data_IF_567881314623
#
_entry.id   IF_567881314623
#
_cell.length_a   1.000
_cell.length_b   1.000
_cell.length_c   1.000
_cell.angle_alpha   90.00
_cell.angle_beta   90.00
_cell.angle_gamma   90.00
#
_symmetry.space_group_name_H-M   'P 1'
#
loop_
_entity.id
_entity.type
_entity.pdbx_description
1 polymer ?
#
# COMPACT_ATOMS: atom_id res chain seq x y z
N UNK A 1 -14.32 29.54 9.63
CA UNK A 1 -13.43 28.32 9.54
C UNK A 1 -12.09 28.90 9.11
N UNK A 2 -11.37 28.52 9.53
CA UNK A 2 -9.47 29.10 9.30
C UNK A 2 -9.13 28.31 8.23
N UNK A 3 -7.90 28.45 8.23
CA UNK A 3 -7.70 27.35 6.47
C UNK A 3 -7.07 25.63 7.32
N UNK A 4 -6.75 25.83 8.29
CA UNK A 4 -6.25 24.87 9.29
C UNK A 4 -7.28 23.79 9.51
N UNK A 5 -8.19 24.55 9.67
CA UNK A 5 -9.37 23.83 9.95
C UNK A 5 -9.77 22.01 8.73
N UNK A 6 -10.16 21.21 9.95
CA UNK A 6 -10.35 19.68 9.21
C UNK A 6 -11.48 19.15 9.07
N UNK A 7 -12.10 18.40 8.50
CA UNK A 7 -13.20 17.94 8.16
C UNK A 7 -13.39 16.18 8.70
N UNK A 8 -14.05 16.09 9.63
CA UNK A 8 -13.94 14.71 10.07
C UNK A 8 -14.81 13.93 10.01
N UNK A 9 -15.01 12.53 9.49
CA UNK A 9 -15.86 12.09 9.64
C UNK A 9 -16.38 10.81 10.74
N UNK A 10 -16.49 11.21 12.00
CA UNK A 10 -16.77 10.31 12.87
C UNK A 10 -17.86 9.48 12.57
N UNK A 11 -17.33 8.42 13.82
CA UNK A 11 -18.15 6.96 13.98
C UNK A 11 -20.03 7.43 14.38
N UNK A 12 -20.73 7.07 14.02
CA UNK A 12 -21.80 6.88 14.66
C UNK A 12 -22.16 6.30 16.29
N UNK A 13 -22.48 7.17 17.11
CA UNK A 13 -21.93 6.58 18.67
C UNK A 13 -24.07 7.07 19.15
N UNK A 14 -23.92 6.64 19.89
CA UNK A 14 -25.19 7.04 20.61
C UNK A 14 -24.79 7.95 21.84
N UNK A 15 -25.61 9.45 22.28
CA UNK A 15 -24.73 10.62 22.75
C UNK A 15 -24.51 10.76 24.09
N UNK A 16 -23.40 10.23 24.45
CA UNK A 16 -22.58 10.69 25.31
C UNK A 16 -21.10 10.15 25.57
N UNK A 17 -20.61 9.81 24.04
CA UNK A 17 -18.99 8.93 24.19
C UNK A 17 -18.39 10.34 23.70
N UNK A 18 -16.84 10.11 23.91
CA UNK A 18 -15.95 10.97 24.18
C UNK A 18 -14.85 10.31 23.20
N UNK A 19 -13.96 11.46 22.79
CA UNK A 19 -12.97 11.05 21.62
C UNK A 19 -11.88 11.72 21.90
N UNK A 20 -10.69 11.05 22.14
CA UNK A 20 -9.46 11.68 22.47
C UNK A 20 -8.35 11.68 20.70
N UNK A 21 -7.84 12.09 20.50
CA UNK A 21 -6.93 12.12 19.35
C UNK A 21 -5.75 11.97 20.07
N UNK A 22 -4.71 10.76 19.58
CA UNK A 22 -3.91 9.89 20.19
C UNK A 22 -2.99 9.47 18.74
N UNK A 23 -1.65 9.82 19.28
CA UNK A 23 -0.50 10.12 18.21
C UNK A 23 0.20 8.44 18.42
N UNK A 24 0.36 7.41 17.37
CA UNK A 24 0.97 5.99 17.83
C UNK A 24 2.01 5.99 16.85
N UNK A 25 2.97 5.40 17.11
CA UNK A 25 3.89 4.80 15.26
C UNK A 25 2.89 3.83 14.81
N UNK A 26 3.26 4.72 13.34
CA UNK A 26 3.10 3.53 12.03
C UNK A 26 3.30 2.37 11.95
N UNK A 27 2.28 1.39 11.95
CA UNK A 27 2.69 -0.29 11.72
C UNK A 27 3.90 -0.51 10.49
N UNK A 28 3.46 0.57 9.56
CA UNK A 28 4.31 -0.31 8.25
C UNK A 28 5.52 0.87 8.44
N UNK A 29 6.00 1.82 9.63
CA UNK A 29 7.04 2.32 9.09
C UNK A 29 7.46 2.97 11.39
N UNK A 30 7.73 2.46 11.77
CA UNK A 30 8.07 2.73 13.07
C UNK A 30 8.87 4.01 13.78
N UNK A 31 9.37 4.63 12.33
CA UNK A 31 10.27 6.15 12.79
C UNK A 31 9.60 7.36 12.57
N UNK A 32 7.89 6.99 12.23
CA UNK A 32 7.09 7.70 11.65
C UNK A 32 5.41 7.64 12.98
N UNK A 33 5.36 8.80 13.10
CA UNK A 33 3.68 8.72 14.05
C UNK A 33 2.32 8.99 12.73
N UNK A 34 1.04 8.32 13.21
CA UNK A 34 -0.34 8.36 12.86
C UNK A 34 -1.06 9.05 13.82
N UNK A 35 -1.67 9.98 13.51
CA UNK A 35 -2.98 9.89 14.27
C UNK A 35 -3.95 9.31 14.06
N UNK A 36 -4.34 8.72 15.63
CA UNK A 36 -5.37 7.60 15.71
C UNK A 36 -6.60 8.43 16.28
N UNK A 37 -7.93 8.19 16.62
CA UNK A 37 -8.76 8.43 17.50
C UNK A 37 -9.50 7.72 18.19
N UNK A 38 -8.86 7.82 19.40
CA UNK A 38 -9.77 6.14 20.37
C UNK A 38 -11.19 7.46 21.25
N UNK A 39 -11.37 6.31 20.99
CA UNK A 39 -13.20 6.38 21.18
C UNK A 39 -13.68 5.77 22.79
N UNK A 40 -13.65 6.61 23.87
CA UNK A 40 -14.47 6.26 25.21
C UNK A 40 -15.64 5.86 24.91
N UNK A 41 -16.37 4.56 25.64
CA UNK A 41 -17.50 4.44 25.63
C UNK A 41 -17.61 3.89 27.15
N UNK A 42 -18.38 4.72 27.92
CA UNK A 42 -19.04 3.82 29.02
C UNK A 42 -20.02 2.53 28.91
N UNK A 43 -20.77 2.69 28.30
CA UNK A 43 -21.52 0.90 27.75
C UNK A 43 -21.28 0.34 26.63
N UNK A 44 -19.88 0.28 26.15
CA UNK A 44 -19.40 -0.56 25.08
C UNK A 44 -17.98 -0.62 25.27
N UNK A 45 -17.12 -2.10 25.20
CA UNK A 45 -15.44 -1.49 24.96
C UNK A 45 -14.95 -0.41 23.81
N UNK A 46 -14.05 -0.07 24.38
CA UNK A 46 -13.21 1.12 23.70
C UNK A 46 -13.04 0.52 22.79
N UNK A 47 -13.03 2.02 21.34
CA UNK A 47 -12.43 1.57 20.19
C UNK A 47 -11.32 2.47 19.68
N UNK A 48 -10.30 1.65 18.82
CA UNK A 48 -9.76 2.87 18.21
C UNK A 48 -9.63 2.53 16.77
N UNK A 49 -9.71 4.16 16.11
CA UNK A 49 -9.94 4.52 15.00
C UNK A 49 -8.73 4.87 14.58
N UNK A 50 -8.42 4.25 13.02
CA UNK A 50 -7.29 5.15 12.22
C UNK A 50 -7.98 6.11 11.64
N UNK A 51 -6.83 7.57 11.71
CA UNK A 51 -7.37 8.03 10.64
C UNK A 51 -6.76 8.54 9.56
N UNK A 52 -7.29 8.51 8.36
CA UNK A 52 -7.08 8.47 6.63
C UNK A 52 -7.49 9.92 6.34
N UNK A 53 -6.46 10.37 5.55
CA UNK A 53 -7.21 11.80 4.75
C UNK A 53 -7.58 11.01 2.70
N UNK A 54 -8.68 11.55 2.82
CA UNK A 54 -9.19 11.41 1.63
C UNK A 54 -9.11 12.82 0.82
N UNK A 55 -8.70 12.90 -0.15
CA UNK A 55 -8.93 14.51 -0.98
C UNK A 55 -8.48 14.97 -1.95
N UNK A 56 -8.29 15.65 -3.14
CA UNK A 56 -7.77 15.80 -4.30
C UNK A 56 -6.58 15.95 -4.12
N UNK A 57 -6.30 16.92 -5.50
CA UNK A 57 -4.94 17.47 -5.59
C UNK A 57 -4.66 18.94 -4.67
N UNK A 58 -4.66 18.84 -3.31
CA UNK A 58 -4.00 19.97 -2.97
C UNK A 58 -2.29 19.82 -2.31
N UNK A 59 -1.49 19.14 -3.19
CA UNK A 59 0.05 18.53 -2.76
C UNK A 59 0.88 19.99 -3.68
N UNK A 60 0.53 20.99 -4.16
CA UNK A 60 1.13 21.94 -4.89
C UNK A 60 0.95 23.19 -5.01
N UNK A 61 0.65 23.78 -3.34
CA UNK A 61 1.49 24.96 -2.92
C UNK A 61 2.78 24.61 -2.31
N UNK A 62 3.56 25.03 -3.18
CA UNK A 62 3.95 26.95 -3.44
C UNK A 62 4.19 27.70 -2.24
N UNK A 63 5.72 27.72 -2.40
CA UNK A 63 6.30 28.65 -1.13
C UNK A 63 6.75 27.99 0.15
N UNK A 64 7.79 28.09 0.42
CA UNK A 64 8.94 28.54 0.47
C UNK A 64 9.92 28.33 2.04
N UNK A 65 11.23 27.92 1.83
CA UNK A 65 12.06 28.80 1.13
C UNK A 65 12.86 27.16 0.16
N UNK A 66 14.17 26.41 1.06
CA UNK A 66 15.15 27.02 1.38
C UNK A 66 16.01 26.42 0.45
N UNK A 67 17.38 27.18 0.26
CA UNK A 67 18.50 26.59 -0.65
C UNK A 67 19.04 25.58 -0.71
N UNK A 68 19.17 25.10 -2.01
CA UNK A 68 20.73 24.15 -1.56
C UNK A 68 21.07 24.27 -3.37
N UNK A 69 21.91 25.47 -4.10
CA UNK A 69 22.68 25.34 -4.93
C UNK A 69 23.86 24.69 -4.42
N UNK A 70 23.91 23.60 -5.48
CA UNK A 70 25.14 22.89 -6.20
C UNK A 70 24.82 21.74 -7.03
N UNK A 71 25.45 21.41 -8.41
CA UNK A 71 24.79 20.78 -9.25
C UNK A 71 26.03 19.42 -9.06
N UNK A 72 25.75 18.43 -8.99
CA UNK A 72 25.75 17.70 -9.88
C UNK A 72 25.37 16.43 -10.65
N UNK A 73 25.75 15.90 -11.57
CA UNK A 73 24.67 15.16 -12.45
C UNK A 73 25.03 13.45 -12.29
N UNK A 74 24.24 12.58 -12.17
CA UNK A 74 25.18 11.32 -12.64
C UNK A 74 23.87 10.21 -11.33
N UNK A 75 23.06 10.24 -11.05
CA UNK A 75 22.72 8.54 -10.48
C UNK A 75 20.70 9.04 -10.88
N UNK A 76 20.21 8.28 -12.00
CA UNK A 76 19.56 7.35 -12.24
C UNK A 76 19.00 6.77 -11.00
N UNK A 77 17.69 5.96 -11.38
CA UNK A 77 16.95 5.35 -10.91
C UNK A 77 16.88 5.14 -9.40
N UNK A 78 16.01 6.37 -8.90
CA UNK A 78 14.91 6.06 -8.03
C UNK A 78 13.60 6.07 -8.23
N UNK A 79 12.48 5.42 -7.99
CA UNK A 79 11.58 5.01 -8.73
C UNK A 79 10.27 5.99 -8.80
N UNK A 80 10.24 6.95 -9.76
CA UNK A 80 8.90 7.45 -10.43
C UNK A 80 7.65 6.55 -10.29
N UNK A 81 7.21 7.13 -8.77
CA UNK A 81 5.42 6.69 -8.43
C UNK A 81 5.00 7.47 -9.76
N UNK A 82 4.24 6.78 -10.42
CA UNK A 82 3.82 7.47 -11.75
C UNK A 82 2.51 8.58 -11.36
N UNK A 83 2.93 9.68 -11.87
CA UNK A 83 2.08 11.03 -11.93
C UNK A 83 1.05 10.83 -12.42
N UNK A 84 0.18 10.59 -12.56
CA UNK A 84 -1.12 10.08 -12.81
C UNK A 84 -1.38 11.33 -12.41
N UNK A 85 -1.43 12.22 -13.04
CA UNK A 85 -1.73 13.58 -13.12
C UNK A 85 -3.33 13.78 -14.05
N UNK A 86 -4.30 12.77 -13.62
CA UNK A 86 -5.43 12.72 -14.62
C UNK A 86 -6.23 13.55 -13.48
N UNK A 87 -6.16 14.97 -14.37
CA UNK A 87 -6.81 16.31 -13.63
C UNK A 87 -8.54 15.77 -13.83
N UNK A 88 -8.91 15.51 -12.77
CA UNK A 88 -10.39 15.42 -12.48
C UNK A 88 -11.09 17.04 -12.38
N UNK A 89 -11.52 16.99 -13.58
CA UNK A 89 -12.26 18.91 -13.52
C UNK A 89 -13.27 18.99 -12.45
N UNK A 90 -13.66 17.67 -12.24
CA UNK A 90 -14.58 17.26 -11.23
C UNK A 90 -13.75 17.06 -10.10
N UNK A 91 -12.99 17.47 -9.37
CA UNK A 91 -12.22 17.47 -8.21
C UNK A 91 -12.92 18.21 -7.17
N UNK A 92 -13.20 17.57 -5.79
CA UNK A 92 -13.98 18.47 -5.39
C UNK A 92 -12.74 20.07 -4.94
N UNK A 93 -12.76 20.97 -4.81
CA UNK A 93 -11.96 21.85 -4.96
C UNK A 93 -12.45 22.91 -3.26
N UNK A 94 -13.48 22.68 -2.62
CA UNK A 94 -14.14 23.02 -1.47
C UNK A 94 -15.19 22.60 -0.64
N UNK A 95 -15.66 22.80 0.46
CA UNK A 95 -16.66 21.92 1.17
C UNK A 95 -17.21 23.10 1.69
N UNK A 96 -18.49 23.51 1.23
CA UNK A 96 -19.65 24.33 1.61
C UNK A 96 -20.44 23.78 3.13
N UNK A 97 -20.30 24.38 4.11
CA UNK A 97 -21.27 24.34 5.64
C UNK A 97 -22.24 25.26 5.05
N UNK A 98 -23.38 24.78 5.95
CA UNK A 98 -24.40 26.08 5.92
C UNK A 98 -24.53 26.78 7.43
N UNK A 99 -24.70 27.99 7.74
CA UNK A 99 -25.26 28.87 6.34
C UNK A 99 -24.79 29.46 5.53
N UNK A 100 -23.18 29.03 5.27
CA UNK A 100 -22.18 29.92 4.23
C UNK A 100 -20.85 29.69 4.21
N UNK A 101 -20.10 29.31 5.35
CA UNK A 101 -19.21 28.69 5.21
C UNK A 101 -18.55 27.99 4.28
N UNK A 102 -17.17 27.98 4.35
CA UNK A 102 -16.42 27.46 2.32
C UNK A 102 -15.15 27.47 3.58
N UNK A 103 -14.63 25.78 2.87
CA UNK A 103 -13.48 25.40 3.19
C UNK A 103 -12.74 25.49 2.18
N UNK A 104 -11.95 25.80 2.43
CA UNK A 104 -10.76 25.84 0.78
C UNK A 104 -10.13 24.56 0.91
N UNK A 105 -10.11 23.92 1.71
CA UNK A 105 -9.09 22.52 1.67
C UNK A 105 -10.48 21.40 1.40
N UNK A 106 -10.36 20.69 0.48
CA UNK A 106 -11.31 19.59 0.18
C UNK A 106 -10.95 18.14 1.01
N UNK A 107 -9.58 18.29 1.69
CA UNK A 107 -8.86 17.00 2.53
C UNK A 107 -9.84 16.35 3.40
N UNK A 108 -10.83 15.44 3.63
CA UNK A 108 -11.74 15.01 4.22
C UNK A 108 -10.79 13.84 5.10
N UNK A 109 -10.99 13.89 6.51
CA UNK A 109 -10.61 13.35 7.48
C UNK A 109 -11.91 12.08 7.30
N UNK A 110 -11.25 10.40 7.94
CA UNK A 110 -11.92 9.42 7.82
C UNK A 110 -11.52 8.64 8.62
N UNK A 111 -12.61 8.22 9.65
CA UNK A 111 -11.99 7.11 11.39
C UNK A 111 -12.38 5.73 10.38
N UNK A 112 -11.66 4.94 10.39
CA UNK A 112 -11.44 3.74 10.12
C UNK A 112 -11.69 2.62 11.19
N UNK A 113 -12.33 2.00 11.53
CA UNK A 113 -11.57 0.86 12.98
C UNK A 113 -10.50 0.17 12.46
N UNK A 114 -9.47 0.40 13.57
CA UNK A 114 -8.07 -0.08 13.43
C UNK A 114 -8.35 -1.06 14.60
N UNK A 115 -7.27 -2.26 14.14
CA UNK A 115 -7.00 -3.26 15.31
C UNK A 115 -5.20 -3.16 15.83
N UNK A 116 -5.00 -3.32 17.17
CA UNK A 116 -4.24 -2.59 17.78
C UNK A 116 -3.13 -3.77 17.76
N UNK A 117 -3.66 -5.02 17.33
CA UNK A 117 -2.64 -6.59 17.05
C UNK A 117 -1.72 -6.00 15.89
N UNK A 118 -2.12 -5.19 14.62
CA UNK A 118 -1.39 -5.21 13.86
C UNK A 118 0.26 -3.79 14.37
N UNK A 119 -0.16 -3.12 15.26
CA UNK A 119 0.85 -2.64 15.51
C UNK A 119 1.79 -3.17 16.28
N UNK A 120 1.40 -4.07 17.66
CA UNK A 120 1.94 -4.83 18.17
C UNK A 120 3.09 -5.71 17.85
N UNK A 121 2.41 -6.63 16.78
CA UNK A 121 3.00 -6.98 16.11
C UNK A 121 4.72 -6.72 15.18
N UNK A 122 4.29 -5.17 14.72
CA UNK A 122 5.60 -4.73 13.87
C UNK A 122 6.44 -4.43 15.53
N UNK A 123 5.70 -3.67 16.65
CA UNK A 123 6.37 -2.94 17.54
C UNK A 123 7.28 -3.99 18.52
N UNK A 124 6.71 -5.21 18.75
CA UNK A 124 7.90 -6.29 19.37
C UNK A 124 8.46 -7.49 18.95
N UNK A 125 8.24 -7.16 17.16
CA UNK A 125 9.07 -8.16 16.13
C UNK A 125 10.69 -6.79 16.64
N UNK A 126 10.13 -5.69 16.08
CA UNK A 126 11.49 -4.90 15.81
C UNK A 126 12.06 -4.67 17.19
N UNK A 127 11.55 -4.95 18.86
CA UNK A 127 12.37 -4.94 19.75
C UNK A 127 12.94 -6.31 19.78
N UNK A 128 12.69 -7.08 19.43
CA UNK A 128 12.87 -8.66 19.82
C UNK A 128 14.30 -8.82 18.53
N UNK A 129 14.72 -8.48 17.17
CA UNK A 129 15.21 -7.94 16.18
C UNK A 129 16.25 -7.48 16.85
N UNK A 130 16.32 -5.80 17.05
CA UNK A 130 17.28 -5.11 17.91
C UNK A 130 17.69 -6.14 19.47
N UNK A 131 17.02 -6.89 20.30
CA UNK A 131 18.03 -7.02 20.97
C UNK A 131 18.62 -8.20 20.93
N UNK A 132 18.08 -9.26 19.76
CA UNK A 132 19.31 -10.21 18.99
C UNK A 132 20.67 -9.91 18.41
N UNK A 133 20.06 -8.82 17.03
CA UNK A 133 21.66 -7.68 17.13
C UNK A 133 22.75 -7.32 18.16
N UNK A 134 22.06 -7.04 19.24
CA UNK A 134 22.93 -6.55 20.74
C UNK A 134 24.04 -7.68 21.11
N UNK A 135 22.93 -8.91 21.15
CA UNK A 135 23.56 -9.93 21.47
C UNK A 135 24.65 -11.19 20.86
N UNK A 136 24.40 -11.35 19.52
CA UNK A 136 24.94 -11.88 18.44
C UNK A 136 26.03 -11.45 17.37
N UNK A 137 27.31 -11.11 18.03
CA UNK A 137 28.40 -10.36 17.01
C UNK A 137 28.32 -11.99 16.02
N UNK A 138 28.32 -13.05 15.66
CA UNK A 138 28.79 -13.85 14.96
C UNK A 138 26.35 -14.29 14.32
N UNK A 139 26.86 -15.13 13.19
CA UNK A 139 25.69 -15.73 12.67
C UNK A 139 24.67 -15.16 13.06
N UNK A 140 23.57 -14.82 11.26
CA UNK A 140 22.30 -15.13 10.79
C UNK A 140 21.30 -15.44 11.90
N UNK A 141 20.37 -14.25 11.96
CA UNK A 141 19.09 -14.25 12.89
C UNK A 141 18.52 -15.50 12.58
N UNK A 142 17.74 -16.12 13.08
CA UNK A 142 17.01 -17.35 13.12
C UNK A 142 15.93 -16.62 13.84
N UNK A 143 15.34 -16.71 11.71
CA UNK A 143 13.51 -15.62 12.29
C UNK A 143 12.52 -16.32 13.31
N UNK A 144 12.64 -17.64 13.63
CA UNK A 144 11.45 -18.45 14.56
C UNK A 144 11.72 -17.68 15.66
N UNK A 145 13.20 -16.97 16.20
CA UNK A 145 13.42 -15.89 17.44
C UNK A 145 12.96 -14.24 17.56
N UNK A 146 11.51 -14.32 16.23
CA UNK A 146 11.69 -12.71 15.88
C UNK A 146 10.24 -12.26 17.03
N UNK A 147 9.66 -13.43 18.37
CA UNK A 147 8.79 -13.14 19.08
C UNK A 147 9.57 -14.19 19.99
N UNK A 148 9.25 -13.30 21.31
CA UNK A 148 10.30 -13.68 22.91
C UNK A 148 9.46 -14.63 23.62
N UNK A 149 9.85 -15.99 23.88
CA UNK A 149 9.70 -17.11 23.92
C UNK A 149 9.21 -16.99 25.76
N UNK A 150 9.57 -15.81 26.66
CA UNK A 150 8.86 -15.88 27.50
C UNK A 150 7.81 -15.35 28.12
N UNK A 151 7.40 -15.49 28.78
CA UNK A 151 5.95 -14.79 29.60
C UNK A 151 6.01 -13.88 30.36
N UNK A 152 5.46 -12.78 30.17
CA UNK A 152 5.34 -11.81 30.88
C UNK A 152 4.05 -10.93 31.06
N UNK A 153 3.72 -10.24 32.21
CA UNK A 153 2.92 -9.63 32.47
C UNK A 153 2.24 -8.05 31.02
N UNK A 154 1.26 -7.22 31.31
CA UNK A 154 0.73 -6.35 30.76
C UNK A 154 1.69 -5.68 31.04
N UNK A 155 2.15 -5.01 32.57
CA UNK A 155 2.52 -3.97 32.65
C UNK A 155 4.23 -4.28 32.02
N UNK A 156 4.79 -5.60 32.42
CA UNK A 156 6.05 -5.59 31.52
C UNK A 156 6.26 -5.26 30.45
N UNK A 157 5.21 -5.66 29.70
CA UNK A 157 5.14 -5.19 27.89
C UNK A 157 4.69 -3.38 27.86
N UNK A 158 4.65 -3.22 28.78
CA UNK A 158 4.10 -1.82 28.58
C UNK A 158 5.24 -0.49 28.62
N UNK A 159 6.05 -1.13 30.06
CA UNK A 159 7.21 -0.85 30.54
C UNK A 159 8.70 -1.34 29.05
N UNK A 160 8.16 -2.17 28.56
CA UNK A 160 8.69 -2.65 27.30
C UNK A 160 8.26 -2.14 26.24
N UNK A 161 7.60 -1.74 25.69
CA UNK A 161 6.79 -0.51 25.01
C UNK A 161 7.73 1.22 24.91
N UNK A 162 7.52 1.71 26.44
CA UNK A 162 7.46 2.85 27.13
C UNK A 162 9.40 3.04 27.11
N UNK A 163 10.39 2.03 27.50
CA UNK A 163 11.83 2.26 27.23
C UNK A 163 12.23 1.80 25.84
N UNK A 164 11.64 1.65 24.94
CA UNK A 164 11.99 1.54 23.57
C UNK A 164 11.75 2.68 22.47
N UNK A 165 9.98 3.02 23.04
CA UNK A 165 9.43 4.16 22.36
C UNK A 165 9.21 5.27 22.76
N UNK A 166 9.93 5.57 23.82
CA UNK A 166 9.14 6.88 24.82
C UNK A 166 10.13 8.18 23.66
N UNK A 167 9.07 9.00 23.09
CA UNK A 167 10.46 10.50 22.56
C UNK A 167 10.72 11.26 23.75
N UNK A 168 11.99 11.54 24.11
CA UNK A 168 12.88 12.36 25.26
C UNK A 168 12.08 13.78 25.01
N UNK A 169 11.19 14.13 24.03
CA UNK A 169 11.59 15.55 23.56
C UNK A 169 9.93 16.18 23.82
N UNK A 170 8.74 14.73 23.84
CA UNK A 170 7.58 14.91 24.05
C UNK A 170 7.16 14.44 25.27
N UNK A 171 5.57 14.65 26.48
CA UNK A 171 5.53 13.61 27.25
C UNK A 171 4.47 12.98 26.79
N UNK A 172 4.65 12.46 25.83
CA UNK A 172 3.69 12.17 24.88
C UNK A 172 3.91 10.27 24.91
N UNK A 173 3.36 9.96 26.20
CA UNK A 173 3.82 8.08 26.73
C UNK A 173 2.23 7.80 26.35
N UNK A 174 2.22 7.82 24.46
CA UNK A 174 0.91 7.08 24.27
C UNK A 174 0.45 5.25 24.47
N UNK A 175 1.89 4.93 25.46
CA UNK A 175 1.59 3.37 25.62
C UNK A 175 0.44 3.51 26.72
N UNK A 176 0.31 4.21 27.78
CA UNK A 176 -0.61 5.08 28.75
C UNK A 176 -1.87 5.40 28.45
N UNK A 177 -1.88 5.83 27.35
CA UNK A 177 -2.85 6.62 26.46
C UNK A 177 -4.03 5.12 25.98
N UNK A 178 -3.32 4.12 25.34
CA UNK A 178 -4.31 3.01 25.22
C UNK A 178 -4.78 2.31 26.48
N UNK A 179 -6.55 2.34 26.19
CA UNK A 179 -6.92 1.36 27.81
C UNK A 179 -6.22 -0.08 27.59
N UNK A 180 -6.22 -0.52 28.34
CA UNK A 180 -5.75 -2.02 29.15
C UNK A 180 -6.44 -3.27 28.00
N UNK A 181 -7.88 -2.85 28.62
CA UNK A 181 -8.69 -3.68 27.70
C UNK A 181 -8.71 -3.96 26.10
N UNK A 182 -7.69 -2.75 25.21
CA UNK A 182 -7.28 -3.19 23.85
C UNK A 182 -6.18 -3.93 23.95
N UNK A 183 -5.38 -3.30 24.71
CA UNK A 183 -4.19 -4.38 24.58
C UNK A 183 -4.62 -6.02 24.84
N UNK A 184 -5.42 -6.26 25.97
CA UNK A 184 -5.97 -7.42 26.39
C UNK A 184 -6.75 -8.37 25.22
N UNK A 185 -7.04 -7.66 24.66
CA UNK A 185 -8.02 -8.06 22.92
C UNK A 185 -6.83 -8.50 21.93
N UNK A 186 -6.13 -7.36 21.84
CA UNK A 186 -4.60 -7.41 21.03
C UNK A 186 -4.13 -8.64 20.87
N UNK A 187 -3.72 -8.88 22.42
CA UNK A 187 -2.48 -9.84 22.83
C UNK A 187 -3.26 -11.65 23.16
N UNK A 188 -4.66 -11.45 23.53
CA UNK A 188 -5.33 -12.81 23.41
C UNK A 188 -4.99 -13.41 22.03
N UNK A 189 -5.24 -12.70 20.97
CA UNK A 189 -4.87 -13.10 19.65
C UNK A 189 -3.56 -13.53 19.15
N UNK A 190 -2.60 -12.99 19.98
CA UNK A 190 -1.22 -13.13 19.47
C UNK A 190 -0.41 -13.88 20.29
N UNK A 191 -0.53 -14.09 21.45
CA UNK A 191 -0.06 -14.93 22.43
C UNK A 191 -0.36 -16.04 23.34
N UNK A 192 -0.17 -16.77 23.67
CA UNK A 192 -0.27 -17.70 24.53
C UNK A 192 -0.28 -17.18 26.22
N UNK A 193 -1.47 -17.11 26.78
CA UNK A 193 -1.96 -16.92 27.64
C UNK A 193 -2.27 -17.53 29.02
N UNK A 194 -1.26 -17.49 30.30
CA UNK A 194 -1.43 -18.07 31.02
C UNK A 194 -1.86 -17.65 32.29
N UNK A 195 -3.10 -17.80 33.07
CA UNK A 195 -3.67 -16.98 33.84
C UNK A 195 -3.70 -17.17 35.60
N UNK A 196 -2.55 -17.37 36.31
CA UNK A 196 -2.13 -17.85 37.34
C UNK A 196 -3.15 -17.30 38.48
N UNK A 197 -3.45 -15.69 38.98
CA UNK A 197 -4.14 -15.20 39.62
C UNK A 197 -5.05 -14.99 39.00
N UNK A 198 -7.27 -14.85 39.72
CA UNK A 198 -7.81 -14.34 38.90
C UNK A 198 -7.98 -13.19 37.90
N UNK A 199 -7.26 -12.01 38.32
CA UNK A 199 -7.25 -10.48 37.75
C UNK A 199 -5.75 -10.80 36.89
N UNK A 200 -4.59 -11.21 37.07
CA UNK A 200 -3.61 -11.10 36.33
C UNK A 200 -3.25 -12.28 35.62
N UNK A 201 -2.58 -12.22 33.98
CA UNK A 201 -2.52 -13.02 33.32
C UNK A 201 -0.81 -12.21 32.17
N UNK A 202 -0.12 -13.68 31.98
CA UNK A 202 0.71 -13.57 31.46
C UNK A 202 1.10 -13.67 30.14
N UNK A 203 1.70 -13.20 29.14
CA UNK A 203 1.48 -13.36 27.67
C UNK A 203 2.58 -13.99 26.96
N UNK A 204 2.77 -14.33 26.20
CA UNK A 204 4.08 -15.13 25.53
C UNK A 204 3.75 -14.93 23.62
N UNK A 205 4.00 -14.13 22.94
CA UNK A 205 3.92 -14.03 21.49
C UNK A 205 3.91 -15.61 20.78
N UNK A 206 3.21 -15.76 20.18
CA UNK A 206 3.18 -16.97 19.67
C UNK A 206 3.06 -16.32 17.84
N UNK A 207 4.11 -17.72 16.66
CA UNK A 207 4.10 -17.62 15.91
C UNK A 207 2.77 -18.00 15.35
N UNK A 208 2.51 -19.10 15.66
CA UNK A 208 1.51 -19.69 14.79
C UNK A 208 -0.13 -18.96 15.25
N UNK A 209 -0.28 -18.44 16.28
CA UNK A 209 -1.51 -17.82 16.34
C UNK A 209 -1.65 -16.48 15.74
N UNK A 210 -0.25 -15.66 15.67
CA UNK A 210 -0.12 -14.62 14.88
C UNK A 210 -0.22 -14.71 13.27
N UNK A 211 0.30 -16.08 12.65
CA UNK A 211 0.06 -16.50 11.60
C UNK A 211 -1.60 -17.13 11.47
N UNK A 212 -2.36 -17.42 11.99
CA UNK A 212 -3.50 -17.80 11.66
C UNK A 212 -4.42 -16.70 12.22
N UNK A 213 -4.52 -15.38 13.22
CA UNK A 213 -5.06 -14.12 13.10
C UNK A 213 -4.59 -13.40 12.03
N UNK A 214 -3.90 -13.46 11.41
CA UNK A 214 -3.19 -12.86 10.00
C UNK A 214 -4.06 -13.20 9.35
N UNK A 215 -4.35 -14.55 9.21
CA UNK A 215 -4.93 -15.50 7.68
C UNK A 215 -6.62 -14.92 8.05
N UNK A 216 -7.00 -15.09 9.02
CA UNK A 216 -8.35 -14.73 9.37
C UNK A 216 -8.79 -13.56 8.84
N UNK A 217 -7.83 -12.49 9.06
CA UNK A 217 -8.07 -10.91 8.30
C UNK A 217 -7.95 -10.92 6.36
N UNK A 218 -6.76 -11.55 6.36
CA UNK A 218 -6.72 -11.81 4.81
C UNK A 218 -8.02 -12.53 4.48
N UNK A 219 -8.48 -13.64 5.17
CA UNK A 219 -9.96 -14.32 4.64
C UNK A 219 -10.82 -13.57 4.43
N UNK A 220 -11.02 -12.63 5.57
CA UNK A 220 -12.27 -11.67 5.85
C UNK A 220 -11.96 -10.50 4.79
N UNK A 221 -10.68 -10.23 4.40
CA UNK A 221 -10.82 -8.62 3.43
C UNK A 221 -11.12 -9.69 1.63
N UNK A 222 -10.44 -10.76 1.68
CA UNK A 222 -10.99 -11.62 0.50
C UNK A 222 -12.66 -11.69 0.40
N UNK A 223 -13.16 -12.15 1.45
CA UNK A 223 -14.86 -12.23 1.37
C UNK A 223 -15.54 -10.89 0.82
N UNK A 224 -15.02 -9.78 1.58
CA UNK A 224 -15.21 -8.67 1.82
C UNK A 224 -15.40 -8.26 0.16
N UNK A 225 -14.15 -8.52 -0.26
CA UNK A 225 -13.94 -7.90 -1.84
C UNK A 225 -14.90 -8.79 -2.55
N UNK A 226 -14.92 -9.87 -2.50
CA UNK A 226 -15.41 -11.09 -3.54
C UNK A 226 -16.75 -10.74 -3.69
N UNK A 227 -18.04 -10.47 -2.45
CA UNK A 227 -19.31 -10.95 -2.20
C UNK A 227 -19.99 -9.36 -2.27
N UNK A 228 -19.21 -8.47 -2.25
CA UNK A 228 -19.70 -6.96 -2.59
C UNK A 228 -19.49 -6.44 -3.83
N UNK A 229 -20.27 -5.66 -4.52
CA UNK A 229 -19.58 -4.68 -5.71
C UNK A 229 -19.03 -3.45 -5.49
N UNK A 230 -18.01 -3.93 -5.85
CA UNK A 230 -17.18 -2.65 -5.09
C UNK A 230 -15.33 -2.51 -6.66
N UNK A 231 -15.12 -1.58 -6.44
CA UNK A 231 -14.06 -0.85 -7.39
C UNK A 231 -12.83 -1.98 -7.55
N UNK A 232 -12.32 -2.79 -6.41
CA UNK A 232 -11.49 -3.31 -5.75
C UNK A 232 -11.79 -4.84 -6.86
N UNK A 233 -12.97 -5.30 -7.12
CA UNK A 233 -13.66 -6.33 -7.45
C UNK A 233 -13.81 -6.19 -8.71
N UNK A 234 -14.40 -5.16 -9.37
CA UNK A 234 -14.38 -4.21 -10.89
C UNK A 234 -12.71 -5.07 -11.41
N UNK A 235 -11.65 -3.47 -10.84
CA UNK A 235 -9.82 -4.16 -10.94
C UNK A 235 -9.62 -5.20 -11.19
N UNK A 236 -9.78 -6.41 -10.33
CA UNK A 236 -9.95 -7.85 -10.02
C UNK A 236 -9.93 -8.48 -11.33
N UNK A 237 -11.12 -7.85 -11.59
CA UNK A 237 -12.19 -8.51 -12.88
C UNK A 237 -11.27 -7.95 -14.46
N UNK A 238 -10.68 -6.78 -14.37
CA UNK A 238 -10.22 -6.31 -15.82
C UNK A 238 -8.92 -6.94 -15.76
N UNK A 239 -8.03 -7.20 -14.64
CA UNK A 239 -7.09 -8.01 -14.45
C UNK A 239 -6.52 -9.38 -15.23
N UNK A 240 -7.43 -9.84 -14.50
CA UNK A 240 -8.28 -11.07 -15.75
C UNK A 240 -8.64 -11.49 -16.91
N UNK A 241 -9.42 -10.03 -17.07
CA UNK A 241 -9.98 -9.79 -18.28
C UNK A 241 -10.29 -8.89 -19.28
N UNK A 242 -8.37 -8.14 -19.77
CA UNK A 242 -8.20 -6.79 -19.76
C UNK A 242 -9.61 -6.54 -20.89
N UNK A 243 -9.92 -7.06 -21.90
CA UNK A 243 -10.76 -7.19 -23.09
C UNK A 243 -11.92 -7.03 -22.82
N UNK A 244 -12.87 -7.99 -21.65
CA UNK A 244 -13.87 -7.81 -21.62
C UNK A 244 -15.00 -8.79 -22.00
N UNK A 245 -13.96 -9.39 -22.89
CA UNK A 245 -14.47 -10.15 -24.14
C UNK A 245 -15.08 -11.20 -24.24
N UNK A 246 -15.06 -12.12 -22.93
CA UNK A 246 -15.31 -13.13 -22.53
C UNK A 246 -15.78 -12.98 -21.16
N UNK A 247 -17.19 -13.20 -20.99
CA UNK A 247 -17.69 -12.99 -19.75
C UNK A 247 -17.44 -13.69 -18.54
N UNK A 248 -16.97 -15.06 -18.78
CA UNK A 248 -16.88 -16.25 -18.13
C UNK A 248 -15.15 -15.97 -17.73
N UNK A 249 -15.21 -15.06 -16.47
CA UNK A 249 -13.62 -15.51 -15.84
C UNK A 249 -13.72 -16.55 -15.01
N UNK A 250 -12.49 -17.39 -15.01
CA UNK A 250 -12.68 -18.80 -13.87
C UNK A 250 -12.78 -18.47 -12.41
N UNK A 251 -13.62 -19.06 -11.91
CA UNK A 251 -13.68 -18.32 -10.38
C UNK A 251 -12.46 -18.87 -9.76
N UNK A 252 -11.68 -19.41 -9.85
CA UNK A 252 -10.49 -19.93 -9.41
C UNK A 252 -9.81 -19.21 -9.62
N UNK A 253 -9.37 -18.62 -10.60
CA UNK A 253 -8.28 -17.49 -11.11
C UNK A 253 -8.83 -16.09 -10.04
N UNK A 254 -9.84 -15.85 -10.18
CA UNK A 254 -10.93 -14.83 -9.68
C UNK A 254 -10.34 -14.79 -7.96
N UNK A 255 -10.89 -15.69 -7.40
CA UNK A 255 -10.43 -16.39 -5.59
C UNK A 255 -9.12 -16.40 -5.21
N UNK A 256 -8.11 -17.34 -6.82
CA UNK A 256 -6.55 -16.67 -6.09
C UNK A 256 -6.13 -15.12 -5.98
N UNK A 257 -6.36 -14.40 -7.47
CA UNK A 257 -6.21 -13.24 -7.32
C UNK A 257 -6.69 -12.11 -6.18
N UNK A 258 -7.93 -12.43 -5.43
CA UNK A 258 -8.54 -12.12 -4.14
C UNK A 258 -7.74 -12.42 -3.06
N UNK A 259 -7.58 -13.69 -2.70
CA UNK A 259 -6.64 -14.27 -2.20
C UNK A 259 -5.11 -13.18 -1.92
N UNK A 260 -4.74 -13.21 -3.01
CA UNK A 260 -2.86 -12.44 -3.22
C UNK A 260 -3.25 -11.25 -2.81
N UNK A 261 -4.87 -10.50 -3.08
CA UNK A 261 -4.62 -9.55 -3.17
C UNK A 261 -4.62 -8.67 -1.91
N UNK A 262 -5.23 -9.61 -0.96
CA UNK A 262 -6.10 -9.35 0.25
C UNK A 262 -4.67 -9.92 1.25
N UNK A 263 -3.87 -10.29 0.66
CA UNK A 263 -2.54 -10.77 1.60
C UNK A 263 -1.56 -9.42 1.66
N UNK A 264 -1.30 -9.06 0.22
CA UNK A 264 -0.52 -8.23 -0.46
C UNK A 264 -0.86 -6.58 0.15
N UNK A 265 -2.28 -6.48 0.30
CA UNK A 265 -2.98 -5.44 1.07
C UNK A 265 -2.95 -5.37 2.20
N UNK A 266 -3.09 -6.15 2.90
CA UNK A 266 -2.78 -6.22 4.78
C UNK A 266 -1.23 -6.48 5.08
N UNK A 267 -0.51 -7.03 4.56
CA UNK A 267 0.53 -7.05 4.90
C UNK A 267 1.86 -5.75 4.51
N UNK A 268 1.37 -4.85 3.39
CA UNK A 268 2.10 -3.77 2.82
C UNK A 268 1.22 -2.05 3.71
N UNK A 269 0.05 -2.35 3.89
CA UNK A 269 -0.90 -1.57 4.91
C UNK A 269 -0.23 -1.04 6.14
N UNK A 270 -0.24 -2.51 7.22
CA UNK A 270 -0.42 -2.70 8.37
C UNK A 270 0.90 -3.39 9.18
N UNK A 271 1.32 -3.90 8.13
CA UNK A 271 3.19 -4.40 9.00
C UNK A 271 4.13 -3.95 8.53
N UNK A 272 5.17 -3.75 9.53
CA UNK A 272 6.52 -2.97 9.17
C UNK A 272 7.46 -3.84 8.05
N UNK A 273 8.09 -3.43 7.28
CA UNK A 273 8.74 -4.15 5.89
C UNK A 273 10.24 -4.96 6.79
N UNK A 274 10.42 -4.87 7.59
CA UNK A 274 11.18 -5.71 8.83
C UNK A 274 10.19 -6.45 9.02
N UNK A 275 9.52 -7.05 9.13
CA UNK A 275 8.87 -8.27 9.30
C UNK A 275 8.25 -8.77 8.27
N UNK A 276 7.34 -8.20 7.82
CA UNK A 276 6.24 -8.49 6.26
C UNK A 276 6.61 -9.72 5.90
N UNK A 277 7.95 -9.01 5.50
CA UNK A 277 8.89 -10.44 4.17
C UNK A 277 8.41 -12.04 4.83
N UNK A 278 9.04 -11.86 6.22
CA UNK A 278 9.34 -13.15 6.64
C UNK A 278 7.89 -13.86 6.97
N UNK A 279 6.72 -13.01 7.94
CA UNK A 279 5.27 -13.41 8.04
C UNK A 279 4.69 -13.87 7.04
N UNK A 280 4.95 -12.98 5.91
CA UNK A 280 4.14 -13.46 4.34
C UNK A 280 4.65 -15.20 4.12
N UNK A 281 6.02 -14.96 4.30
CA UNK A 281 6.38 -16.19 3.67
C UNK A 281 6.06 -17.40 4.50
N UNK A 282 5.88 -17.18 5.70
CA UNK A 282 5.47 -18.50 6.95
C UNK A 282 3.87 -18.14 6.86
N UNK A 283 3.42 -17.59 6.13
CA UNK A 283 1.89 -17.29 6.13
C UNK A 283 1.45 -18.48 4.66
N UNK A 284 2.28 -18.20 3.79
CA UNK A 284 2.01 -19.41 2.88
C UNK A 284 2.47 -20.07 2.66
N UNK A 285 3.88 -20.32 3.52
CA UNK A 285 4.05 -22.25 4.15
C UNK A 285 3.15 -22.84 5.02
N UNK A 286 2.07 -21.91 5.90
CA UNK A 286 1.41 -22.82 6.95
C UNK A 286 0.10 -22.82 6.65
N UNK A 287 -0.36 -21.91 5.29
CA UNK A 287 -1.53 -22.39 4.73
C UNK A 287 -1.81 -22.96 3.52
N UNK A 288 -0.63 -22.82 3.17
CA UNK A 288 0.04 -23.83 1.98
C UNK A 288 -0.68 -23.04 0.30
N UNK A 289 -0.96 -22.09 0.30
CA UNK A 289 -1.03 -20.86 -0.49
C UNK A 289 0.10 -21.24 -2.18
N UNK A 290 -0.63 -21.54 -2.93
CA UNK A 290 0.42 -21.02 -4.26
C UNK A 290 -0.55 -20.44 -5.38
N UNK A 291 0.03 -19.53 -5.64
CA UNK A 291 0.04 -18.36 -6.45
C UNK A 291 0.44 -18.87 -7.77
N UNK A 292 0.84 -19.53 -8.26
CA UNK A 292 1.56 -19.98 -9.47
C UNK A 292 0.46 -19.80 -10.79
N UNK A 293 -0.51 -20.48 -10.54
CA UNK A 293 -1.31 -20.83 -11.54
C UNK A 293 -1.94 -19.35 -11.86
N UNK A 294 -2.16 -18.14 -10.78
CA UNK A 294 -2.67 -17.28 -11.50
C UNK A 294 -2.20 -16.05 -12.01
N UNK A 295 -0.74 -16.43 -10.92
CA UNK A 295 0.24 -15.26 -11.63
C UNK A 295 0.98 -15.22 -13.08
N UNK A 296 0.99 -16.70 -13.62
CA UNK A 296 1.28 -17.26 -14.92
C UNK A 296 0.14 -16.50 -15.70
N UNK A 297 -1.33 -16.91 -15.26
CA UNK A 297 -2.25 -16.23 -16.10
C UNK A 297 -1.99 -15.06 -16.38
N UNK A 298 -2.06 -14.14 -15.84
CA UNK A 298 -1.57 -12.59 -15.55
C UNK A 298 -0.26 -12.18 -16.10
N UNK A 299 0.19 -13.24 -16.62
CA UNK A 299 1.75 -12.72 -17.19
C UNK A 299 1.86 -12.93 -18.64
N UNK A 300 1.05 -13.99 -18.97
CA UNK A 300 0.72 -14.69 -20.21
C UNK A 300 -0.38 -13.99 -21.12
N UNK A 301 -1.18 -13.03 -20.34
CA UNK A 301 -2.16 -11.73 -20.54
C UNK A 301 -1.53 -10.65 -20.86
N UNK A 302 -0.39 -10.24 -19.75
CA UNK A 302 0.67 -9.30 -20.30
C UNK A 302 1.64 -9.63 -21.60
N UNK A 303 1.83 -10.36 -21.62
CA UNK A 303 2.75 -10.61 -22.93
C UNK A 303 1.68 -10.76 -24.53
N UNK A 304 0.62 -11.32 -24.32
CA UNK A 304 -0.06 -10.97 -25.62
C UNK A 304 -0.77 -8.94 -25.95
N UNK A 305 -1.02 -8.79 -24.28
CA UNK A 305 -1.31 -7.30 -24.96
C UNK A 305 -0.08 -6.89 -25.32
N UNK A 306 1.01 -7.29 -24.94
CA UNK A 306 1.94 -6.54 -25.34
C UNK A 306 2.64 -6.75 -27.06
N UNK A 307 2.43 -7.84 -27.16
CA UNK A 307 2.34 -8.38 -28.87
C UNK A 307 1.35 -7.49 -29.76
N UNK A 308 0.12 -7.19 -29.01
CA UNK A 308 -1.02 -6.48 -29.89
C UNK A 308 -0.38 -5.05 -29.93
N UNK A 309 0.40 -4.56 -29.04
CA UNK A 309 0.45 -3.29 -29.16
C UNK A 309 1.51 -3.02 -30.00
N UNK A 310 2.66 -4.03 -30.07
CA UNK A 310 3.84 -3.79 -31.00
C UNK A 310 3.05 -4.14 -32.44
N UNK A 311 2.45 -4.60 -32.64
CA UNK A 311 1.50 -5.13 -34.08
C UNK A 311 0.57 -3.89 -34.24
N UNK A 312 0.13 -2.91 -33.46
CA UNK A 312 -0.47 -2.04 -33.90
C UNK A 312 0.47 -1.12 -34.25
N UNK A 313 1.64 -0.74 -33.31
CA UNK A 313 2.89 0.13 -33.48
C UNK A 313 3.54 0.08 -34.68
N UNK A 314 4.04 -1.22 -35.30
CA UNK A 314 4.30 -1.51 -36.32
C UNK A 314 3.28 -1.57 -37.78
N UNK A 315 2.22 -1.49 -37.65
CA UNK A 315 0.59 -0.89 -38.64
C UNK A 315 1.07 0.45 -38.45
N UNK A 316 1.09 0.89 -37.19
CA UNK A 316 1.33 2.48 -37.43
C UNK A 316 2.42 3.68 -38.26
N UNK A 317 3.64 2.73 -37.95
CA UNK A 317 4.86 2.94 -38.43
C UNK A 317 4.50 2.75 -40.35
N UNK A 318 4.17 1.57 -40.74
CA UNK A 318 4.17 1.11 -42.11
C UNK A 318 2.98 2.35 -42.89
N UNK A 319 1.87 2.69 -42.04
CA UNK A 319 1.43 3.79 -42.47
C UNK A 319 1.48 4.93 -42.55
N UNK A 320 2.47 5.39 -41.72
CA UNK A 320 2.35 6.92 -41.73
C UNK A 320 4.09 7.27 -43.26
N UNK A 321 4.66 5.82 -43.55
CA UNK A 321 5.40 5.98 -44.31
C UNK A 321 4.87 5.68 -45.81
N UNK A 322 3.92 5.33 -46.12
CA UNK A 322 2.98 5.63 -47.55
C UNK A 322 2.29 7.12 -47.56
N UNK A 323 2.16 7.75 -46.75
CA UNK A 323 1.47 8.93 -46.98
C UNK A 323 1.71 9.64 -47.68
N UNK A 324 3.46 9.94 -47.80
CA UNK A 324 3.93 11.29 -48.05
C UNK A 324 4.31 10.79 -49.74
N UNK A 325 3.79 10.16 -50.38
CA UNK A 325 4.12 10.28 -51.88
C UNK A 325 2.84 10.36 -52.71
N UNK A 326 2.30 11.01 -53.01
CA UNK A 326 1.15 11.51 -53.87
C UNK A 326 0.31 12.91 -54.14
N UNK A 327 1.38 13.99 -54.04
CA UNK A 327 0.96 15.17 -54.25
C UNK A 327 2.08 15.94 -54.94
N UNK A 328 2.70 15.91 -55.91
CA UNK A 328 2.87 16.64 -57.22
C UNK A 328 2.15 16.76 -58.46
N UNK A 329 0.92 17.27 -58.78
CA UNK A 329 1.14 17.63 -60.55
C UNK A 329 1.92 18.19 -61.03
N UNK A 330 2.47 18.08 -61.84
CA UNK A 330 3.28 18.97 -62.84
C UNK A 330 2.95 19.28 -64.24
N UNK A 331 3.01 20.01 -64.78
CA UNK A 331 2.56 20.45 -66.43
C UNK A 331 3.63 19.69 -66.96
N UNK A 332 3.19 19.29 -68.45
CA UNK A 332 4.58 18.93 -69.21
C UNK A 332 5.31 20.60 -69.82
N UNK A 333 6.52 20.55 -69.38
CA UNK A 333 7.58 21.20 -71.10
C UNK A 333 8.51 20.19 -71.66
N UNK A 334 8.68 20.36 -72.56
CA UNK A 334 9.92 19.14 -73.35
C UNK A 334 11.10 20.31 -73.16
N UNK A 335 12.46 19.53 -73.02
CA UNK A 335 13.50 19.79 -72.73
C UNK A 335 14.76 18.20 -72.74
N UNK A 336 15.69 18.55 -73.43
CA UNK A 336 16.48 17.30 -73.93
C UNK A 336 17.73 17.69 -72.77
N UNK A 337 18.11 16.24 -72.97
CA UNK A 337 19.54 16.09 -72.45
C UNK A 337 20.28 16.71 -71.55
N UNK A 338 20.43 15.87 -69.82
CA UNK A 338 22.10 15.34 -70.04
C UNK A 338 22.00 14.24 -68.98
N UNK A 339 22.85 13.49 -68.95
CA UNK A 339 23.22 12.15 -67.60
C UNK A 339 23.75 12.99 -66.54
N UNK A 340 23.13 12.72 -65.05
CA UNK A 340 24.17 12.70 -63.94
C UNK A 340 23.37 11.45 -62.85
N UNK A 341 23.74 10.15 -62.79
CA UNK A 341 23.88 9.67 -61.81
C UNK A 341 24.33 9.67 -60.30
N UNK A 342 23.21 9.82 -59.62
CA UNK A 342 23.61 9.82 -58.11
C UNK A 342 23.10 7.87 -57.51
N UNK A 343 23.62 7.40 -56.89
CA UNK A 343 23.39 6.37 -56.10
C UNK A 343 23.51 7.32 -54.93
N UNK A 344 23.40 7.00 -53.89
CA UNK A 344 22.07 5.93 -53.48
C UNK A 344 22.59 5.50 -52.27
N UNK A 345 21.53 5.89 -50.82
CA UNK A 345 21.56 5.34 -49.86
C UNK A 345 21.32 4.22 -49.21
N UNK A 346 20.98 3.58 -49.59
CA UNK A 346 20.46 1.94 -49.81
C UNK A 346 21.63 1.05 -50.42
N UNK A 347 22.87 1.29 -50.57
CA UNK A 347 23.65 0.62 -51.43
C UNK A 347 24.43 -0.08 -50.12
N UNK A 348 24.05 0.17 -48.65
CA UNK A 348 25.09 -0.66 -47.70
C UNK A 348 23.74 -2.13 -47.16
N UNK A 349 22.85 -2.21 -47.41
CA UNK A 349 22.19 -3.84 -46.88
C UNK A 349 21.98 -4.74 -47.14
N UNK A 350 22.35 -4.83 -49.21
CA UNK A 350 22.68 -6.39 -49.50
C UNK A 350 24.39 -6.75 -50.03
N UNK A 351 25.12 -6.93 -50.11
CA UNK A 351 26.20 -7.48 -49.85
C UNK A 351 26.07 -9.03 -49.26
N UNK A 352 25.48 -10.15 -50.24
CA UNK A 352 25.61 -11.18 -50.10
C UNK A 352 27.04 -11.73 -50.23
N UNK A 353 27.98 -12.47 -49.14
CA UNK A 353 28.97 -13.41 -49.63
C UNK A 353 28.97 -14.25 -50.69
N UNK A 354 30.13 -14.57 -51.54
CA UNK A 354 30.58 -15.37 -52.53
C UNK A 354 29.27 -16.70 -52.54
#
# INVERSE_FOLDING_TARGET
>A
MDKESKVIILPKTNSSSEFKIINLPNPTNLTTTKSYLLHHNEDSNNQLYELNIIGGEDDNDGNDDEKTDNGNAGTKNKGQKPKSKLKSENSIKSLIFEPGYVLQSPKIIISNKFNLSYLLISLFSNINQQKSQQQSQQSSLSSENLFNDNFKSLEDLKDQLLNEYREDTNNNDWVLEIPDQLYHQSLINLCDVITENIDESFYRFDLSKILHWLNEKVLALQKYILTNDNSILTKLKLELNPSMSNNNIEDQLLNDLGLLYSIDYIFNSYLDDGVNSFLRQKLLEEFKYDFTRVLKHIDDLKIQQSLIENVLESNLKSTTNNTKSSSTKKKPATGTTNKKVKRGAIDSFFKKAK
#
